data_IF_393967601434
#
_entry.id   IF_393967601434
#
_cell.length_a   1.000
_cell.length_b   1.000
_cell.length_c   1.000
_cell.angle_alpha   90.00
_cell.angle_beta   90.00
_cell.angle_gamma   90.00
#
_symmetry.space_group_name_H-M   'P 1'
#
loop_
_entity.id
_entity.type
_entity.pdbx_description
1 polymer ?
#
# COMPACT_ATOMS: atom_id res chain seq x y z
N UNK A 1 -7.56 -18.75 15.15
CA UNK A 1 -7.24 -17.36 14.52
C UNK A 1 -8.41 -16.47 15.15
N UNK A 2 -8.36 -15.56 15.89
CA UNK A 2 -9.34 -14.61 15.84
C UNK A 2 -10.81 -14.24 15.05
N UNK A 3 -11.96 -14.06 15.22
CA UNK A 3 -13.07 -14.36 14.45
C UNK A 3 -13.24 -13.03 14.07
N UNK A 4 -12.27 -12.16 14.06
CA UNK A 4 -12.25 -10.55 13.71
C UNK A 4 -11.75 -10.36 11.90
N UNK A 5 -12.83 -9.72 11.52
CA UNK A 5 -12.66 -9.32 10.02
C UNK A 5 -10.65 -8.94 10.02
N UNK A 6 -10.06 -9.10 8.90
CA UNK A 6 -8.99 -8.41 9.07
C UNK A 6 -8.57 -7.38 8.59
N UNK A 7 -7.80 -6.73 9.41
CA UNK A 7 -7.69 -5.30 9.11
C UNK A 7 -6.18 -4.63 8.36
N UNK A 8 -6.04 -4.35 7.49
CA UNK A 8 -5.42 -4.18 6.34
C UNK A 8 -4.84 -2.50 6.76
N UNK A 9 -3.95 -1.79 6.44
CA UNK A 9 -3.31 -0.71 6.38
C UNK A 9 -2.80 -0.82 4.76
N UNK A 10 -3.22 0.52 3.85
CA UNK A 10 -3.13 0.40 2.80
C UNK A 10 -2.12 1.91 2.43
N UNK A 11 -1.23 1.74 1.72
CA UNK A 11 -0.75 3.29 1.24
C UNK A 11 -0.26 2.96 -0.14
N UNK A 12 0.69 4.00 -0.89
CA UNK A 12 1.19 4.25 -2.01
C UNK A 12 2.28 5.27 -2.29
N UNK A 13 2.66 5.26 -3.09
CA UNK A 13 3.86 6.36 -3.65
C UNK A 13 2.81 7.21 -4.90
N UNK A 14 1.97 6.82 -5.73
CA UNK A 14 1.45 7.67 -6.45
C UNK A 14 0.56 9.12 -6.05
N UNK A 15 0.44 8.75 -4.39
CA UNK A 15 -0.95 9.30 -3.87
C UNK A 15 -2.21 8.88 -3.48
N UNK A 16 -2.74 9.84 -2.66
CA UNK A 16 -4.21 9.43 -2.16
C UNK A 16 -4.90 9.36 -3.33
N UNK A 17 -5.12 10.16 -4.14
CA UNK A 17 -6.51 10.70 -5.74
C UNK A 17 -5.73 9.23 -6.59
N UNK A 18 -5.00 8.66 -6.43
CA UNK A 18 -4.09 7.95 -7.90
C UNK A 18 -5.51 6.52 -7.78
N UNK A 19 -5.42 6.11 -9.32
CA UNK A 19 -6.68 5.07 -9.52
C UNK A 19 -6.19 4.06 -8.78
N UNK A 20 -5.15 3.56 -9.24
CA UNK A 20 -4.51 1.97 -8.28
C UNK A 20 -4.68 1.89 -6.89
N UNK A 21 -4.45 2.85 -6.28
CA UNK A 21 -4.76 2.98 -4.41
C UNK A 21 -6.06 3.02 -4.49
N UNK A 22 -7.14 3.68 -5.13
CA UNK A 22 -8.56 4.01 -4.80
C UNK A 22 -8.98 2.57 -5.54
N UNK A 23 -8.70 1.30 -6.43
CA UNK A 23 -9.23 0.28 -6.60
C UNK A 23 -8.85 -1.00 -5.74
N UNK A 24 -7.75 -0.20 -5.06
CA UNK A 24 -6.90 -1.62 -4.32
C UNK A 24 -7.90 -1.70 -3.28
N UNK A 25 -8.27 -0.14 -2.63
CA UNK A 25 -9.33 0.07 -1.64
C UNK A 25 -10.24 -0.79 -1.65
N UNK A 26 -11.21 -0.60 -2.84
CA UNK A 26 -12.55 -0.98 -3.04
C UNK A 26 -11.82 -2.59 -3.24
N UNK A 27 -11.04 -3.46 -3.62
CA UNK A 27 -11.13 -4.51 -3.37
C UNK A 27 -10.78 -5.05 -1.93
N UNK A 28 -9.87 -4.64 -1.34
CA UNK A 28 -9.24 -5.46 0.43
C UNK A 28 -10.83 -4.90 1.29
N UNK A 29 -11.42 -3.66 0.64
CA UNK A 29 -12.71 -3.77 1.44
C UNK A 29 -13.72 -4.95 1.72
N UNK A 30 -13.86 -5.65 0.26
CA UNK A 30 -14.71 -6.87 0.37
C UNK A 30 -13.72 -8.09 1.32
N UNK A 31 -12.98 -8.09 1.33
CA UNK A 31 -11.68 -8.75 2.29
C UNK A 31 -11.49 -8.36 4.22
N UNK A 32 -11.96 -7.59 4.32
CA UNK A 32 -11.98 -7.02 5.45
C UNK A 32 -12.09 -5.09 6.04
N UNK A 33 -11.43 -5.09 7.00
CA UNK A 33 -11.15 -3.44 6.84
C UNK A 33 -10.49 -2.78 7.03
N UNK A 34 -10.34 -1.88 6.24
CA UNK A 34 -9.32 -0.81 5.52
C UNK A 34 -9.36 0.90 6.18
N UNK A 35 -7.81 0.81 6.12
CA UNK A 35 -7.42 2.03 6.83
C UNK A 35 -6.45 2.55 5.52
N UNK A 36 -6.31 3.49 4.86
CA UNK A 36 -5.58 4.00 4.14
C UNK A 36 -5.01 5.31 4.84
N UNK A 37 -3.54 5.03 4.41
CA UNK A 37 -3.21 6.69 4.46
C UNK A 37 -2.18 6.63 3.75
N UNK A 38 -2.32 7.83 2.40
CA UNK A 38 -1.29 7.44 1.40
C UNK A 38 -0.98 9.21 1.78
N UNK A 39 0.23 9.62 0.51
CA UNK A 39 0.85 10.58 0.24
C UNK A 39 -0.13 11.41 0.41
N UNK A 40 -0.34 13.03 -0.18
CA UNK A 40 -1.10 14.11 -0.16
C UNK A 40 -1.33 14.37 -1.96
N UNK A 41 0.33 14.26 -2.54
CA UNK A 41 0.99 14.40 -3.35
C UNK A 41 1.73 13.23 -4.13
N UNK A 42 1.92 12.62 -5.84
CA UNK A 42 2.56 12.04 -6.03
C UNK A 42 4.15 12.19 -5.32
N UNK A 43 4.56 10.77 -4.78
CA UNK A 43 6.25 11.12 -4.15
C UNK A 43 7.01 9.94 -4.75
N UNK A 44 6.81 10.04 -6.50
CA UNK A 44 7.88 8.95 -6.95
C UNK A 44 8.76 9.51 -6.96
N UNK A 45 10.11 8.69 -6.71
CA UNK A 45 11.38 8.81 -6.77
C UNK A 45 11.90 9.05 -5.57
N UNK A 46 11.09 9.11 -4.29
CA UNK A 46 11.48 9.19 -2.99
C UNK A 46 11.47 7.87 -2.30
N UNK A 47 12.47 7.80 -2.30
CA UNK A 47 13.28 6.15 -2.06
C UNK A 47 12.58 5.50 -0.45
N UNK A 48 13.21 5.18 0.78
CA UNK A 48 12.73 5.04 1.81
C UNK A 48 13.28 6.08 2.63
N UNK A 49 12.88 7.41 2.24
CA UNK A 49 12.93 8.69 2.93
C UNK A 49 12.17 9.00 3.91
N UNK A 50 12.55 8.94 5.35
CA UNK A 50 11.87 9.21 6.36
C UNK A 50 11.74 10.39 6.60
N UNK A 51 10.74 11.56 6.89
CA UNK A 51 10.24 12.25 7.17
C UNK A 51 10.76 13.24 8.16
N UNK A 52 12.08 13.49 8.74
CA UNK A 52 12.88 13.79 9.89
C UNK A 52 12.92 15.65 9.99
N UNK A 53 12.77 16.33 9.16
CA UNK A 53 13.33 17.82 9.75
C UNK A 53 11.85 18.50 9.67
N UNK A 54 10.65 18.27 9.04
CA UNK A 54 9.15 19.11 8.96
C UNK A 54 8.19 18.33 9.42
N UNK A 55 7.35 19.05 10.39
CA UNK A 55 5.98 18.14 10.86
C UNK A 55 4.67 18.13 10.03
N UNK A 56 4.79 16.40 9.87
CA UNK A 56 3.86 16.06 8.74
C UNK A 56 2.48 16.31 9.12
N UNK A 57 1.61 16.22 8.36
CA UNK A 57 0.35 16.55 8.17
C UNK A 57 -0.55 15.58 8.13
N UNK A 58 -1.15 14.97 9.29
CA UNK A 58 -2.44 13.98 8.37
C UNK A 58 -3.87 14.89 8.31
N UNK A 59 -4.91 14.81 7.27
CA UNK A 59 -5.69 15.44 6.91
C UNK A 59 -6.54 13.88 6.31
N UNK A 60 -7.97 14.08 7.41
CA UNK A 60 -9.04 12.91 6.91
C UNK A 60 -9.63 13.06 6.03
N UNK A 61 -9.39 12.66 4.88
CA UNK A 61 -10.40 12.84 3.75
C UNK A 61 -12.28 12.20 4.09
N UNK A 62 -12.19 11.25 4.64
CA UNK A 62 -13.29 10.47 5.07
C UNK A 62 -13.06 9.34 6.05
N UNK A 63 -14.02 8.71 6.29
CA UNK A 63 -13.98 7.16 7.45
C UNK A 63 -12.59 6.64 6.96
N UNK A 64 -11.87 6.27 7.76
CA UNK A 64 -10.66 5.31 7.84
C UNK A 64 -9.70 5.81 6.35
N UNK A 65 -9.91 6.82 5.97
CA UNK A 65 -9.21 7.64 4.44
C UNK A 65 -8.18 9.00 5.16
N UNK A 66 -6.96 8.79 4.93
CA UNK A 66 -6.15 10.27 5.57
C UNK A 66 -5.01 10.26 4.33
N UNK A 67 -4.87 11.88 3.63
CA UNK A 67 -3.75 11.90 3.29
C UNK A 67 -2.84 12.60 4.66
N UNK A 68 -2.04 12.06 3.96
CA UNK A 68 -0.42 12.63 5.19
C UNK A 68 0.64 13.36 3.86
N UNK A 69 1.16 14.45 4.17
CA UNK A 69 2.06 14.79 4.10
C UNK A 69 3.67 14.79 3.65
N UNK A 70 3.56 13.07 3.72
CA UNK A 70 5.26 12.69 3.95
C UNK A 70 5.00 11.49 2.49
N UNK A 71 6.07 10.74 3.06
CA UNK A 71 6.49 9.55 2.23
C UNK A 71 5.25 8.14 2.39
N UNK A 72 5.38 6.73 1.76
CA UNK A 72 4.66 5.99 1.81
C UNK A 72 5.24 5.54 3.50
N UNK A 73 6.40 5.43 3.87
CA UNK A 73 7.10 4.98 4.99
C UNK A 73 6.55 6.03 6.16
N UNK A 74 6.71 7.23 6.09
CA UNK A 74 6.13 7.88 7.23
C UNK A 74 4.52 7.77 7.31
N UNK A 75 3.63 7.96 6.26
CA UNK A 75 2.31 7.02 5.78
C UNK A 75 1.95 5.74 7.06
N UNK A 76 2.66 4.75 6.85
CA UNK A 76 2.91 3.42 7.17
C UNK A 76 3.07 3.36 8.87
N UNK A 77 4.15 4.27 8.86
CA UNK A 77 4.16 4.34 10.12
C UNK A 77 3.52 5.18 11.15
N UNK A 78 3.36 5.74 10.37
CA UNK A 78 1.35 6.81 11.21
C UNK A 78 0.15 5.63 11.46
N UNK A 79 0.20 4.95 10.84
CA UNK A 79 -0.95 3.68 11.01
C UNK A 79 -0.29 3.11 11.93
N UNK A 80 0.93 2.43 11.87
CA UNK A 80 1.14 1.38 13.25
C UNK A 80 1.64 1.69 14.19
N UNK A 81 1.90 3.32 14.41
CA UNK A 81 2.25 3.99 15.51
C UNK A 81 1.74 5.32 15.76
N UNK A 82 1.65 5.59 15.23
CA UNK A 82 1.62 7.54 15.23
C UNK A 82 0.05 7.75 15.65
N UNK A 83 -1.44 7.24 15.62
CA UNK A 83 -2.95 8.06 16.06
C UNK A 83 -4.24 6.60 15.65
N UNK A 84 -3.98 5.46 15.29
CA UNK A 84 -4.67 4.51 15.81
C UNK A 84 -4.23 3.62 16.98
N UNK A 85 -5.28 3.64 17.46
CA UNK A 85 -6.02 2.70 19.18
C UNK A 85 -4.92 1.45 19.07
N UNK A 86 -4.14 1.61 19.93
CA UNK A 86 -3.19 0.53 20.08
C UNK A 86 -3.80 -1.22 20.32
N UNK A 87 -5.91 -1.13 20.57
CA UNK A 87 -6.07 -2.32 20.57
C UNK A 87 -6.54 -2.62 19.06
N UNK A 88 -6.29 -0.96 18.13
CA UNK A 88 -7.00 -1.46 16.77
C UNK A 88 -5.81 -1.14 15.53
N UNK A 89 -4.85 -2.25 15.71
CA UNK A 89 -3.75 -1.99 14.67
C UNK A 89 -3.99 -3.23 13.57
N UNK A 90 -3.46 -2.42 12.40
CA UNK A 90 -3.72 -3.26 11.26
C UNK A 90 -3.15 -4.60 11.45
N UNK A 91 -3.34 -5.25 11.09
CA UNK A 91 -2.96 -7.27 10.78
C UNK A 91 -1.96 -7.19 9.84
N UNK A 92 -2.24 -6.29 8.49
CA UNK A 92 -1.46 -6.53 7.54
C UNK A 92 -1.19 -4.83 6.96
N UNK A 93 -0.07 -4.87 6.02
CA UNK A 93 0.27 -3.87 5.40
C UNK A 93 0.51 -3.95 3.73
N UNK A 94 -0.59 -3.12 2.97
CA UNK A 94 -0.42 -3.44 1.65
C UNK A 94 -0.19 -2.05 0.90
N UNK A 95 0.79 -2.28 -0.49
CA UNK A 95 1.68 -1.02 -0.94
C UNK A 95 1.16 -1.36 -2.41
N UNK A 96 0.45 0.11 -3.03
CA UNK A 96 0.13 -0.06 -4.11
C UNK A 96 -1.35 0.13 -4.76
N UNK A 97 -1.91 -0.01 -5.93
CA UNK A 97 -0.83 -0.80 -7.16
C UNK A 97 -0.41 0.43 -7.76
N UNK A 98 1.09 0.06 -7.98
CA UNK A 98 2.28 1.64 -8.72
C UNK A 98 1.76 1.11 -9.89
N UNK A 99 1.83 2.00 -10.80
CA UNK A 99 1.79 2.37 -12.64
C UNK A 99 2.47 1.58 -12.95
N UNK A 100 3.73 1.10 -12.53
CA UNK A 100 4.97 0.63 -13.08
C UNK A 100 5.71 -0.24 -12.20
N UNK A 101 6.64 -0.87 -12.92
CA UNK A 101 7.11 -2.40 -12.80
C UNK A 101 8.26 -2.01 -11.50
N UNK A 102 8.15 -2.62 -10.51
CA UNK A 102 9.50 -2.74 -9.72
C UNK A 102 10.15 -4.52 -9.48
N UNK A 103 10.85 -3.91 -10.90
CA UNK A 103 11.63 -5.02 -11.22
C UNK A 103 13.50 -5.36 -10.51
N UNK A 104 14.35 -6.05 -10.24
CA UNK A 104 15.56 -6.27 -9.99
C UNK A 104 16.24 -4.90 -9.28
N UNK A 105 16.95 -4.39 -9.29
CA UNK A 105 16.88 -3.10 -8.78
C UNK A 105 16.33 -1.97 -8.34
N UNK A 106 15.25 -1.88 -9.24
CA UNK A 106 14.32 -0.84 -9.12
C UNK A 106 14.13 -0.96 -7.66
N UNK A 107 13.83 -2.00 -7.63
CA UNK A 107 13.22 -2.63 -5.93
C UNK A 107 13.66 -1.72 -4.54
N UNK A 108 15.12 -1.31 -4.86
CA UNK A 108 15.75 -0.54 -4.11
C UNK A 108 15.20 1.29 -3.62
N UNK A 109 15.03 1.22 -5.05
CA UNK A 109 13.91 2.97 -4.88
C UNK A 109 12.92 3.01 -5.18
N UNK A 110 12.07 1.60 -4.63
CA UNK A 110 10.74 2.29 -4.86
C UNK A 110 9.94 2.63 -4.04
N UNK A 111 9.16 3.46 -4.40
CA UNK A 111 8.23 3.79 -2.94
C UNK A 111 6.93 3.26 -2.37
N UNK A 112 6.57 2.51 -3.16
CA UNK A 112 5.77 1.41 -3.36
C UNK A 112 6.37 0.22 -2.69
N UNK A 113 7.17 -0.49 -2.90
CA UNK A 113 8.53 -1.61 -2.04
C UNK A 113 8.69 -0.99 -0.47
N UNK A 114 8.77 0.30 -0.62
CA UNK A 114 9.00 0.51 0.73
C UNK A 114 8.18 1.01 1.86
N UNK A 115 7.29 1.03 1.57
CA UNK A 115 5.45 1.17 2.08
C UNK A 115 5.51 -0.33 2.59
N UNK A 116 5.77 -1.25 1.47
CA UNK A 116 5.33 -2.78 2.27
C UNK A 116 6.75 -3.17 3.59
N UNK A 117 8.03 -2.54 2.80
CA UNK A 117 9.18 -3.10 3.87
C UNK A 117 8.82 -2.62 5.00
N UNK A 118 8.34 -1.09 5.11
CA UNK A 118 8.31 -0.60 7.07
C UNK A 118 7.39 -1.57 7.50
N UNK A 119 6.03 -2.39 7.28
CA UNK A 119 5.22 -3.16 7.89
C UNK A 119 6.31 -4.07 8.03
N UNK A 120 6.97 -4.79 6.74
CA UNK A 120 7.58 -6.29 7.04
C UNK A 120 8.77 -6.33 8.31
N UNK A 121 9.20 -4.93 8.92
CA UNK A 121 9.84 -4.53 10.06
C UNK A 121 9.10 -4.45 11.22
N UNK A 122 7.66 -4.10 10.88
CA UNK A 122 7.55 -4.34 12.07
C UNK A 122 6.27 -5.54 12.32
N UNK A 123 7.13 -6.48 11.74
CA UNK A 123 6.71 -8.13 11.64
C UNK A 123 5.06 -7.95 11.18
N UNK A 124 4.45 -7.25 10.44
CA UNK A 124 3.40 -7.40 9.47
C UNK A 124 3.57 -8.33 8.19
N UNK A 125 2.80 -9.46 7.99
CA UNK A 125 3.09 -9.64 6.53
C UNK A 125 2.48 -8.67 5.62
N UNK A 126 3.21 -8.28 4.52
CA UNK A 126 3.64 -7.32 3.98
C UNK A 126 3.39 -7.24 2.17
N UNK A 127 2.82 -6.80 1.75
CA UNK A 127 2.74 -6.73 0.27
C UNK A 127 2.66 -5.85 -1.02
N UNK A 128 3.83 -5.41 -1.30
CA UNK A 128 3.93 -4.19 -2.45
C UNK A 128 3.38 -5.37 -3.86
N UNK A 129 2.03 -4.43 -4.29
CA UNK A 129 2.10 -4.56 -5.85
C UNK A 129 2.15 -3.84 -6.91
N UNK A 130 2.68 -3.79 -8.03
CA UNK A 130 2.47 -2.73 -8.72
C UNK A 130 2.36 -3.57 -10.53
N UNK A 131 2.58 -2.72 -11.57
CA UNK A 131 1.68 -3.03 -12.74
C UNK A 131 3.20 -3.11 -13.32
N UNK A 132 3.16 -4.03 -14.56
CA UNK A 132 4.09 -4.23 -15.26
C UNK A 132 3.84 -3.83 -16.95
N UNK A 133 3.45 -2.65 -16.81
CA UNK A 133 2.87 -2.10 -18.80
C UNK A 133 4.06 -1.22 -19.43
N UNK A 134 3.57 -0.67 -20.68
CA UNK A 134 4.18 0.04 -21.30
C UNK A 134 4.25 1.26 -21.22
N UNK A 135 5.00 2.02 -21.26
CA UNK A 135 4.55 3.08 -21.20
C UNK A 135 4.18 4.00 -22.59
N UNK A 136 4.17 3.13 -23.79
CA UNK A 136 3.48 3.24 -24.79
C UNK A 136 1.89 3.09 -24.92
N UNK A 137 1.23 2.82 -24.15
CA UNK A 137 -0.21 2.54 -23.69
C UNK A 137 -1.12 3.32 -24.16
N UNK A 138 -2.24 3.41 -24.49
CA UNK A 138 -2.96 4.26 -24.11
C UNK A 138 -3.56 4.25 -23.41
N UNK A 139 -4.43 5.65 -22.39
CA UNK A 139 -4.75 5.49 -21.12
C UNK A 139 -6.26 4.35 -20.93
N UNK A 140 -6.78 4.37 -21.84
CA UNK A 140 -8.09 3.52 -21.67
C UNK A 140 -7.51 1.83 -21.49
N UNK A 141 -6.36 1.42 -22.36
CA UNK A 141 -6.03 0.55 -22.21
C UNK A 141 -4.83 0.44 -20.81
N UNK A 142 -4.03 1.28 -20.72
CA UNK A 142 -3.28 1.48 -18.74
C UNK A 142 -4.48 1.30 -17.91
N UNK A 143 -5.94 1.50 -17.72
CA UNK A 143 -6.82 1.54 -16.78
C UNK A 143 -7.30 -0.34 -17.01
N UNK A 144 -7.27 -0.52 -18.27
CA UNK A 144 -7.88 -1.56 -18.10
C UNK A 144 -7.17 -2.97 -17.58
N UNK A 145 -5.36 -2.62 -17.76
CA UNK A 145 -4.49 -3.43 -17.08
C UNK A 145 -4.20 -3.06 -15.90
N UNK A 146 -4.69 -1.94 -15.25
CA UNK A 146 -5.28 -1.54 -13.32
C UNK A 146 -6.17 -2.48 -13.16
N UNK A 147 -6.94 -2.83 -13.76
CA UNK A 147 -8.38 -3.77 -13.32
C UNK A 147 -7.97 -5.07 -13.35
N UNK A 148 -6.94 -5.73 -14.29
CA UNK A 148 -6.37 -6.65 -14.35
C UNK A 148 -5.47 -7.34 -13.42
N UNK A 149 -4.90 -6.04 -12.10
CA UNK A 149 -3.88 -6.09 -11.37
C UNK A 149 -5.10 -5.83 -9.82
N UNK A 150 -6.12 -5.15 -9.95
CA UNK A 150 -6.97 -5.17 -9.17
C UNK A 150 -7.66 -6.96 -8.70
N UNK A 151 -7.83 -7.44 -10.07
CA UNK A 151 -8.94 -8.71 -9.98
C UNK A 151 -7.76 -9.51 -9.83
N UNK A 152 -6.36 -9.24 -9.77
CA UNK A 152 -5.33 -10.50 -9.22
C UNK A 152 -5.39 -10.39 -7.73
N UNK A 153 -5.33 -9.07 -7.25
CA UNK A 153 -5.06 -9.23 -5.81
C UNK A 153 -6.48 -9.40 -5.11
N UNK A 154 -7.69 -9.05 -5.69
CA UNK A 154 -9.15 -9.57 -5.34
C UNK A 154 -9.32 -11.16 -5.00
N UNK A 155 -8.20 -12.01 -5.78
CA UNK A 155 -8.31 -13.52 -5.81
C UNK A 155 -6.71 -14.03 -4.87
N UNK A 156 -6.20 -13.04 -4.43
CA UNK A 156 -4.85 -13.42 -3.93
C UNK A 156 -5.31 -12.99 -2.45
N UNK A 157 -5.56 -12.01 -1.99
CA UNK A 157 -5.64 -11.24 -0.69
C UNK A 157 -6.18 -12.33 0.28
N UNK A 158 -7.62 -13.44 -0.12
CA UNK A 158 -7.96 -14.65 0.95
C UNK A 158 -6.80 -15.54 1.09
N UNK A 159 -6.23 -15.60 0.42
CA UNK A 159 -4.88 -17.25 0.25
C UNK A 159 -3.61 -16.36 1.14
N UNK A 160 -3.19 -14.92 0.95
CA UNK A 160 -2.48 -14.69 1.86
C UNK A 160 -3.02 -14.17 3.38
N UNK A 161 -4.31 -13.86 3.44
CA UNK A 161 -4.72 -13.59 5.24
C UNK A 161 -4.87 -15.43 5.65
N UNK A 162 -5.12 -16.23 4.67
CA UNK A 162 -5.03 -17.46 5.21
C UNK A 162 -3.75 -18.43 5.53
N UNK A 163 -2.43 -18.11 4.75
CA UNK A 163 -1.02 -18.63 4.90
C UNK A 163 -0.26 -17.20 4.49
N UNK A 164 -0.15 -16.16 5.74
CA UNK A 164 1.00 -15.04 5.88
C UNK A 164 1.80 -15.21 5.37
N UNK A 165 3.25 -14.49 4.76
CA UNK A 165 4.76 -14.66 4.79
C UNK A 165 5.43 -14.44 6.82
N UNK A 166 5.80 -14.95 6.45
CA UNK A 166 6.72 -14.81 7.88
C UNK A 166 7.78 -13.54 8.28
N UNK A 167 7.55 -13.02 9.64
CA UNK A 167 7.54 -11.59 9.34
C UNK A 167 8.61 -11.35 9.47
N UNK A 168 9.05 -10.42 9.31
CA UNK A 168 10.44 -9.56 8.21
C UNK A 168 10.69 -9.77 6.70
N UNK A 169 9.57 -10.45 6.54
CA UNK A 169 9.14 -10.84 4.69
C UNK A 169 8.16 -10.27 3.73
N UNK A 170 8.52 -9.39 3.27
CA UNK A 170 7.72 -8.95 2.10
C UNK A 170 7.50 -9.26 0.77
N UNK A 171 6.09 -9.36 0.28
CA UNK A 171 6.42 -9.71 -1.18
C UNK A 171 5.92 -8.62 -2.42
N UNK A 172 6.79 -9.34 -3.52
CA UNK A 172 6.85 -7.89 -4.10
C UNK A 172 5.77 -8.30 -5.37
N UNK A 173 4.97 -8.07 -5.81
CA UNK A 173 4.30 -8.36 -6.71
C UNK A 173 4.21 -7.51 -8.22
N UNK A 174 4.26 -8.05 -9.50
CA UNK A 174 3.77 -7.57 -10.55
C UNK A 174 3.05 -8.38 -11.30
N UNK A 175 2.32 -7.57 -11.73
CA UNK A 175 1.38 -8.04 -12.60
C UNK A 175 1.59 -7.78 -13.80
#
# INVERSE_FOLDING_TARGET
MNSERPHFLLTNDDGIDALGINMLYEVLQNHGRVTMIAPDQERSAVSHAFSLHHPLRLIKRRESVYSLSGTPVDCVMFGLRGFLDPEDLPDFVISGINHWANLGDDVLYSGTVAGALEGAMFSKPAVAVSLATEFSDPKELQKLHMETAAGFMDAFIPHFVEKPCPGGTLLNVNV
#
